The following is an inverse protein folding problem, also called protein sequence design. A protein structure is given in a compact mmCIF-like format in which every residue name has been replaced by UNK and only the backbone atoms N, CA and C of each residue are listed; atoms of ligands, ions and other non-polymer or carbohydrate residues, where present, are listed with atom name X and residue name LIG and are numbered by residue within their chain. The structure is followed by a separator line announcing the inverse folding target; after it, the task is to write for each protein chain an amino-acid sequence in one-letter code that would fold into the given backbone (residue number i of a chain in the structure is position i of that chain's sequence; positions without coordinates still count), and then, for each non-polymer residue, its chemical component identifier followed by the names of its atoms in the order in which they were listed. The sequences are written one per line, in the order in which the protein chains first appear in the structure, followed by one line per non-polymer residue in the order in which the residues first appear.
data_IF_352455710459
#
_entry.id   IF_352455710459
#
_cell.length_a   1.000
_cell.length_b   1.000
_cell.length_c   1.000
_cell.angle_alpha   90.00
_cell.angle_beta   90.00
_cell.angle_gamma   90.00
#
_symmetry.space_group_name_H-M   'P 1'
#
loop_
_entity.id
_entity.type
_entity.pdbx_description
1 polymer ?
#
# COMPACT_ATOMS: atom_id res chain seq x y z
N UNK A 1 -15.97 2.70 14.09
CA UNK A 1 -16.93 1.73 13.81
C UNK A 1 -17.43 1.32 15.17
N UNK A 2 -16.96 1.04 15.96
CA UNK A 2 -17.91 0.56 17.34
C UNK A 2 -18.23 1.59 17.67
N UNK A 3 -18.13 2.68 18.07
CA UNK A 3 -18.84 3.37 18.15
C UNK A 3 -20.34 4.51 17.44
N UNK A 4 -20.10 3.61 16.44
CA UNK A 4 -21.17 4.55 14.96
C UNK A 4 -21.91 3.02 14.81
N UNK A 5 -21.72 1.91 15.65
CA UNK A 5 -22.31 0.71 15.13
C UNK A 5 -22.03 -0.17 14.41
N UNK A 6 -21.20 -0.29 13.70
CA UNK A 6 -20.41 -0.94 12.31
C UNK A 6 -19.55 -1.93 12.69
N UNK A 7 -19.74 -2.94 11.85
CA UNK A 7 -19.12 -4.48 12.03
C UNK A 7 -17.86 -3.97 11.84
N UNK A 8 -16.41 -4.66 12.60
CA UNK A 8 -15.11 -4.20 12.54
C UNK A 8 -14.90 -5.32 11.55
N UNK A 9 -13.78 -5.13 10.37
CA UNK A 9 -12.96 -5.65 9.67
C UNK A 9 -11.98 -7.23 10.37
N UNK A 10 -12.04 -8.28 9.67
CA UNK A 10 -10.87 -9.01 9.66
C UNK A 10 -9.46 -8.82 9.07
N UNK A 11 -8.82 -8.74 9.56
CA UNK A 11 -7.33 -7.89 9.43
C UNK A 11 -6.14 -8.36 8.66
N UNK A 12 -5.85 -8.79 7.69
CA UNK A 12 -4.87 -9.57 7.01
C UNK A 12 -3.45 -9.30 7.42
N UNK A 13 -2.78 -9.64 7.88
CA UNK A 13 -1.51 -9.77 8.91
C UNK A 13 -0.17 -10.77 8.54
N UNK A 14 0.98 -10.02 8.43
CA UNK A 14 2.11 -11.43 8.10
C UNK A 14 2.85 -11.68 9.30
N UNK A 15 3.18 -13.14 8.73
CA UNK A 15 3.76 -13.82 10.05
C UNK A 15 4.99 -12.98 10.83
N UNK A 16 5.65 -11.84 10.30
CA UNK A 16 7.40 -11.79 10.55
C UNK A 16 6.60 -10.69 11.91
N UNK A 17 4.93 -9.98 11.88
CA UNK A 17 4.46 -8.99 13.22
C UNK A 17 4.46 -9.95 14.26
N UNK A 18 4.57 -11.03 14.09
CA UNK A 18 3.81 -12.10 15.60
C UNK A 18 5.31 -12.64 16.14
N UNK A 19 6.26 -12.08 16.39
CA UNK A 19 7.49 -11.82 16.85
C UNK A 19 7.57 -12.30 18.21
N UNK A 20 6.40 -12.07 18.52
CA UNK A 20 5.91 -11.88 20.49
C UNK A 20 4.94 -12.54 20.49
N UNK A 21 4.57 -12.99 21.75
CA UNK A 21 3.10 -13.91 21.95
C UNK A 21 2.40 -12.47 22.42
N UNK A 22 2.70 -11.57 22.47
CA UNK A 22 1.79 -10.27 22.84
C UNK A 22 1.68 -9.76 22.26
N UNK A 23 2.54 -9.46 20.73
CA UNK A 23 1.99 -8.98 19.58
C UNK A 23 1.07 -9.50 19.06
N UNK A 24 0.90 -11.05 19.12
CA UNK A 24 0.11 -11.69 18.55
C UNK A 24 -1.13 -11.76 19.54
N UNK A 25 -1.59 -11.36 20.09
CA UNK A 25 -2.66 -11.86 21.20
C UNK A 25 -3.33 -10.42 20.71
N UNK A 26 -2.69 -8.81 20.56
CA UNK A 26 -2.96 -7.59 19.96
C UNK A 26 -3.75 -7.77 18.71
N UNK A 27 -2.91 -8.65 17.98
CA UNK A 27 -3.17 -8.50 16.76
C UNK A 27 -4.68 -9.50 16.73
N UNK A 28 -4.91 -10.46 17.12
CA UNK A 28 -5.75 -11.46 16.96
C UNK A 28 -6.89 -10.63 17.54
N UNK A 29 -7.00 -9.82 19.20
CA UNK A 29 -7.70 -9.23 19.59
C UNK A 29 -8.77 -8.42 18.20
N UNK A 30 -7.64 -7.71 17.83
CA UNK A 30 -8.45 -6.68 15.78
C UNK A 30 -9.05 -7.95 15.62
N UNK A 31 -9.13 -9.17 15.25
CA UNK A 31 -9.72 -9.78 14.58
C UNK A 31 -8.61 -10.14 13.13
N UNK A 32 -7.51 -9.99 13.40
CA UNK A 32 -6.40 -9.99 12.52
C UNK A 32 -6.40 -11.35 11.81
N UNK A 33 -6.04 -12.03 10.80
CA UNK A 33 -5.71 -13.09 10.55
C UNK A 33 -4.26 -13.29 9.74
N UNK A 34 -3.55 -14.63 9.97
CA UNK A 34 -2.12 -14.61 9.30
C UNK A 34 -2.16 -15.17 8.23
N UNK A 35 -1.45 -14.30 7.22
CA UNK A 35 -0.66 -14.88 5.77
C UNK A 35 0.64 -15.29 5.92
N UNK A 36 0.90 -16.79 5.99
CA UNK A 36 1.85 -17.21 6.27
C UNK A 36 2.43 -16.57 4.93
N UNK A 37 4.18 -16.62 5.01
CA UNK A 37 4.87 -15.67 4.27
C UNK A 37 6.52 -16.63 3.76
N UNK A 38 6.73 -17.32 4.48
CA UNK A 38 7.96 -18.52 4.48
C UNK A 38 7.48 -19.51 4.50
N UNK A 39 6.65 -20.15 3.41
CA UNK A 39 6.32 -21.54 3.28
C UNK A 39 7.92 -22.29 2.50
N UNK A 40 8.49 -22.82 3.04
CA UNK A 40 9.90 -24.07 2.49
C UNK A 40 9.24 -24.99 1.30
N UNK A 41 9.33 -24.70 -0.05
CA UNK A 41 8.38 -25.77 -0.90
C UNK A 41 7.06 -25.10 -1.52
N UNK A 42 6.94 -25.23 -2.73
CA UNK A 42 5.79 -25.36 -3.57
C UNK A 42 4.47 -25.23 -3.11
N UNK A 43 4.05 -26.54 -2.57
CA UNK A 43 3.26 -27.84 -1.86
C UNK A 43 3.00 -27.14 -0.90
N UNK A 44 3.85 -26.81 -0.04
CA UNK A 44 3.69 -25.92 1.63
C UNK A 44 2.88 -24.38 1.38
N UNK A 45 3.52 -23.92 0.43
CA UNK A 45 2.63 -22.29 -0.05
C UNK A 45 1.76 -22.74 -0.76
N UNK A 46 1.74 -23.44 -1.33
CA UNK A 46 0.24 -23.39 -1.99
C UNK A 46 -0.97 -23.90 -1.20
N UNK A 47 -0.62 -25.02 -0.42
CA UNK A 47 -1.49 -25.08 0.75
C UNK A 47 -1.86 -23.80 1.77
N UNK A 48 -0.61 -22.89 2.21
CA UNK A 48 -1.09 -21.65 2.86
C UNK A 48 -1.93 -20.22 1.85
N UNK A 49 -1.47 -20.62 0.88
CA UNK A 49 -2.86 -19.77 0.27
C UNK A 49 -3.91 -20.16 -0.02
N UNK A 50 -3.76 -21.43 -0.75
CA UNK A 50 -5.16 -22.17 -0.06
C UNK A 50 -5.86 -21.88 0.78
N UNK A 51 -5.47 -22.34 2.37
CA UNK A 51 -6.07 -21.99 3.72
C UNK A 51 -6.55 -20.56 3.52
N UNK A 52 -5.07 -19.38 3.52
CA UNK A 52 -5.54 -18.16 3.48
C UNK A 52 -7.20 -17.91 2.68
N UNK A 53 -6.92 -17.99 1.16
CA UNK A 53 -8.25 -17.92 0.34
C UNK A 53 -9.38 -18.47 1.11
N UNK A 54 -9.25 -20.00 1.59
CA UNK A 54 -10.62 -20.47 1.74
C UNK A 54 -11.20 -19.66 3.11
N UNK A 55 -10.42 -19.14 4.34
CA UNK A 55 -10.57 -18.12 5.41
C UNK A 55 -11.31 -17.04 4.36
N UNK A 56 -10.71 -16.22 3.78
CA UNK A 56 -11.46 -15.10 3.19
C UNK A 56 -12.61 -15.27 2.56
N UNK A 57 -12.83 -16.60 2.08
CA UNK A 57 -14.81 -16.80 1.42
C UNK A 57 -15.45 -16.92 2.38
N UNK A 58 -14.63 -17.58 3.55
CA UNK A 58 -15.76 -18.21 4.76
C UNK A 58 -16.39 -16.59 5.74
N UNK A 59 -15.27 -15.96 5.60
CA UNK A 59 -15.51 -14.61 6.24
C UNK A 59 -16.50 -13.67 5.49
N UNK A 60 -16.40 -13.87 4.14
CA UNK A 60 -17.44 -12.83 3.60
C UNK A 60 -18.69 -13.41 3.59
N UNK A 61 -19.06 -14.90 3.68
CA UNK A 61 -19.92 -15.84 3.12
C UNK A 61 -20.56 -15.68 4.64
N UNK A 62 -19.99 -15.58 5.58
CA UNK A 62 -20.57 -14.94 6.79
C UNK A 62 -20.77 -13.94 7.62
N UNK A 63 -20.82 -12.62 6.58
CA UNK A 63 -21.11 -11.09 6.53
C UNK A 63 -20.12 -10.45 7.07
N UNK A 64 -18.87 -10.72 6.89
CA UNK A 64 -17.58 -10.18 7.65
C UNK A 64 -16.93 -9.65 5.93
N UNK A 65 -15.85 -8.66 6.73
CA UNK A 65 -15.40 -7.77 5.17
C UNK A 65 -14.12 -8.21 6.04
N UNK A 66 -13.25 -7.99 4.88
CA UNK A 66 -11.53 -8.62 4.98
C UNK A 66 -10.53 -7.02 4.22
N UNK A 67 -9.70 -6.63 5.37
CA UNK A 67 -8.84 -5.69 4.95
C UNK A 67 -7.85 -6.49 4.59
N UNK A 68 -7.21 -6.02 3.60
CA UNK A 68 -5.58 -6.31 3.02
C UNK A 68 -5.03 -5.43 2.19
N UNK A 69 -4.11 -6.08 2.48
CA UNK A 69 -2.96 -4.57 1.32
C UNK A 69 -2.73 -5.56 -0.07
N UNK A 70 -2.54 -4.74 -1.15
CA UNK A 70 -2.36 -4.96 -2.75
C UNK A 70 -1.91 -5.70 -2.46
N UNK A 71 -0.57 -5.98 -1.71
CA UNK A 71 0.79 -6.79 -2.17
C UNK A 71 1.63 -6.32 -0.84
N UNK A 72 2.44 -7.73 -0.41
CA UNK A 72 3.48 -8.30 0.92
C UNK A 72 4.23 -7.04 0.75
N UNK A 73 3.95 -6.06 2.22
CA UNK A 73 5.15 -4.98 2.57
C UNK A 73 4.43 -3.91 2.13
N UNK A 74 5.19 -2.70 3.00
CA UNK A 74 5.28 -1.09 2.85
C UNK A 74 5.90 -0.84 1.83
N UNK A 75 5.45 -0.03 0.56
CA UNK A 75 6.13 0.78 -0.30
C UNK A 75 7.62 1.40 0.05
N UNK A 76 8.51 0.98 0.06
CA UNK A 76 9.69 1.39 0.77
C UNK A 76 9.98 3.09 -0.18
N UNK A 77 10.12 2.92 -1.42
CA UNK A 77 9.78 4.42 -1.95
C UNK A 77 8.61 4.92 -2.83
N UNK A 78 7.60 4.57 -1.91
CA UNK A 78 6.27 5.18 -2.66
C UNK A 78 5.64 4.79 -3.60
N UNK A 79 6.17 3.77 -4.59
CA UNK A 79 5.46 3.17 -5.80
C UNK A 79 4.68 1.88 -4.98
N UNK A 80 3.65 2.13 -4.95
CA UNK A 80 2.93 1.08 -4.77
C UNK A 80 1.62 1.03 -6.07
N UNK A 81 1.67 -0.69 -5.98
CA UNK A 81 1.54 -1.69 -7.18
C UNK A 81 0.68 -2.87 -6.36
N UNK A 82 -0.03 -3.23 -6.94
CA UNK A 82 -1.06 -4.43 -6.95
C UNK A 82 -0.29 -5.39 -7.10
N UNK A 83 -0.07 -6.63 -6.48
CA UNK A 83 0.60 -7.71 -6.61
C UNK A 83 -0.60 -8.94 -7.79
N UNK A 84 -0.86 -8.99 -8.77
CA UNK A 84 -1.51 -9.81 -9.24
C UNK A 84 -1.38 -11.79 -8.77
N UNK A 85 -0.37 -12.22 -7.85
CA UNK A 85 -0.49 -13.47 -6.94
C UNK A 85 -1.60 -12.55 -6.05
N UNK A 86 -1.57 -11.93 -5.54
CA UNK A 86 -3.05 -11.82 -4.37
C UNK A 86 -4.31 -12.70 -4.96
N UNK A 87 -4.65 -11.16 -6.33
CA UNK A 87 -5.94 -11.62 -6.38
C UNK A 87 -5.75 -13.66 -7.31
N UNK A 88 -4.87 -14.03 -7.60
CA UNK A 88 -4.78 -15.31 -7.89
C UNK A 88 -5.03 -16.19 -6.67
N UNK A 89 -4.54 -15.34 -5.63
CA UNK A 89 -4.68 -16.52 -3.96
C UNK A 89 -6.24 -16.50 -4.04
N UNK A 90 -6.97 -15.28 -4.30
CA UNK A 90 -8.39 -15.23 -3.67
C UNK A 90 -9.27 -15.50 -4.51
N UNK A 91 -8.49 -16.05 -5.63
CA UNK A 91 -9.48 -16.93 -6.70
C UNK A 91 -9.57 -18.43 -6.31
N UNK A 92 -8.24 -19.02 -5.59
CA UNK A 92 -7.91 -20.38 -5.29
C UNK A 92 -9.51 -20.97 -4.56
N UNK A 93 -9.72 -20.18 -4.05
CA UNK A 93 -11.39 -21.14 -2.96
C UNK A 93 -12.72 -20.72 -4.21
N UNK A 94 -12.58 -20.57 -5.19
CA UNK A 94 -13.69 -20.49 -5.82
C UNK A 94 -13.28 -21.38 -7.45
N UNK A 95 -12.43 -21.78 -7.54
CA UNK A 95 -12.07 -22.07 -8.90
C UNK A 95 -12.45 -23.42 -9.34
N UNK A 96 -13.84 -24.01 -8.73
CA UNK A 96 -14.40 -25.19 -9.16
C UNK A 96 -15.81 -24.46 -9.06
N UNK A 97 -16.22 -23.53 -8.53
CA UNK A 97 -17.46 -22.85 -8.72
C UNK A 97 -17.91 -21.92 -9.93
N UNK A 98 -16.74 -20.95 -10.27
CA UNK A 98 -16.51 -19.84 -10.99
C UNK A 98 -15.37 -19.77 -11.78
N UNK A 99 -15.71 -19.88 -13.08
CA UNK A 99 -14.97 -20.22 -14.36
C UNK A 99 -14.16 -19.02 -14.38
N UNK A 100 -14.76 -17.77 -14.53
CA UNK A 100 -14.32 -16.54 -14.93
C UNK A 100 -13.70 -15.74 -14.21
N UNK A 101 -12.97 -15.00 -13.89
CA UNK A 101 -12.00 -13.57 -13.09
C UNK A 101 -13.33 -12.65 -12.73
N UNK A 102 -14.09 -12.01 -13.52
CA UNK A 102 -15.32 -11.37 -13.07
C UNK A 102 -15.82 -11.79 -12.57
N UNK A 103 -16.52 -13.27 -11.77
CA UNK A 103 -17.44 -13.86 -11.42
C UNK A 103 -16.79 -13.72 -10.06
N UNK A 104 -15.48 -14.36 -10.34
CA UNK A 104 -14.80 -14.19 -8.96
C UNK A 104 -14.63 -13.12 -8.36
N UNK A 105 -13.83 -11.91 -8.72
CA UNK A 105 -14.48 -10.30 -8.19
C UNK A 105 -15.52 -10.10 -7.84
N UNK A 106 -16.89 -10.28 -8.60
CA UNK A 106 -18.37 -10.22 -8.27
C UNK A 106 -18.36 -10.65 -6.75
N UNK A 107 -18.27 -11.87 -6.73
CA UNK A 107 -18.25 -12.50 -5.18
C UNK A 107 -17.35 -11.96 -4.00
N UNK A 108 -16.14 -11.70 -3.87
CA UNK A 108 -15.12 -10.99 -3.45
C UNK A 108 -15.52 -9.69 -2.96
N UNK A 109 -16.50 -9.07 -3.85
CA UNK A 109 -16.77 -7.66 -3.71
C UNK A 109 -15.47 -6.47 -3.19
N UNK A 110 -14.80 -6.50 -4.37
CA UNK A 110 -13.29 -5.82 -4.15
C UNK A 110 -13.47 -4.35 -4.37
N UNK A 111 -13.06 -3.56 -3.22
CA UNK A 111 -13.49 -1.92 -2.90
C UNK A 111 -12.07 -2.19 -2.91
N UNK A 112 -11.31 -1.17 -3.90
CA UNK A 112 -9.95 -0.70 -3.38
C UNK A 112 -10.09 0.77 -2.86
N UNK A 113 -8.73 1.25 -1.92
CA UNK A 113 -9.03 2.03 -0.86
C UNK A 113 -7.46 3.16 -0.70
N UNK A 114 -7.68 4.35 -1.12
CA UNK A 114 -6.22 4.66 -0.78
C UNK A 114 -6.22 5.57 0.19
N UNK A 115 -5.46 5.51 0.62
CA UNK A 115 -4.81 6.52 2.09
C UNK A 115 -3.70 7.01 2.18
N UNK A 116 -3.72 8.32 1.85
CA UNK A 116 -3.03 9.32 1.44
C UNK A 116 -2.75 10.19 2.71
N UNK A 117 -1.02 10.53 2.90
CA UNK A 117 -0.99 11.48 4.44
C UNK A 117 0.25 11.93 3.94
N UNK A 118 0.56 13.24 4.60
CA UNK A 118 1.15 14.20 3.91
C UNK A 118 2.66 13.98 4.57
N UNK A 119 3.17 13.03 5.18
CA UNK A 119 3.98 12.85 5.89
C UNK A 119 4.17 11.49 6.19
N UNK A 120 5.32 10.32 5.86
CA UNK A 120 5.54 9.05 6.45
C UNK A 120 6.23 9.60 7.59
N UNK A 121 5.66 9.31 8.94
CA UNK A 121 6.07 8.52 9.86
C UNK A 121 7.78 7.85 9.61
N UNK A 122 7.65 6.93 8.88
CA UNK A 122 9.09 6.03 8.63
C UNK A 122 9.92 6.58 7.28
N UNK A 123 9.58 7.92 7.19
CA UNK A 123 10.51 7.70 5.57
C UNK A 123 11.69 7.57 5.82
N UNK A 124 12.50 8.42 7.02
CA UNK A 124 14.05 8.18 7.20
C UNK A 124 14.34 6.33 7.27
N UNK A 125 13.30 5.76 7.58
CA UNK A 125 13.58 4.09 8.13
C UNK A 125 13.91 3.59 6.75
N UNK A 126 12.91 3.99 5.90
CA UNK A 126 12.46 3.18 4.20
C UNK A 126 13.83 3.86 3.26
N UNK A 127 14.09 5.01 3.64
CA UNK A 127 14.89 5.75 2.83
C UNK A 127 16.40 5.16 3.06
N UNK A 128 16.98 4.84 4.54
CA UNK A 128 18.21 3.67 4.76
C UNK A 128 18.28 2.45 4.53
N UNK A 129 16.80 2.22 4.76
CA UNK A 129 16.81 0.52 3.57
C UNK A 129 17.07 0.52 2.30
N UNK A 130 16.34 1.47 1.39
CA UNK A 130 16.59 2.00 0.31
C UNK A 130 18.36 2.31 -0.38
N UNK A 131 18.61 3.01 0.66
CA UNK A 131 20.12 3.39 0.15
C UNK A 131 20.99 2.15 0.75
N UNK A 132 21.05 1.55 1.70
CA UNK A 132 21.88 0.34 2.07
C UNK A 132 21.35 -0.67 0.60
N UNK A 133 20.32 -1.06 0.78
CA UNK A 133 20.44 -1.77 -0.76
C UNK A 133 20.96 -1.21 -2.38
N UNK A 134 20.79 -0.42 -2.42
CA UNK A 134 21.40 0.99 -3.55
C UNK A 134 23.14 0.69 -3.51
N UNK A 135 23.39 0.61 -2.35
CA UNK A 135 24.75 0.55 -2.03
C UNK A 135 25.34 -0.86 -2.00
N UNK A 136 24.72 -1.82 -1.14
CA UNK A 136 25.43 -3.18 -0.83
C UNK A 136 24.26 -4.20 -1.52
N UNK A 137 23.24 -3.67 -2.30
CA UNK A 137 22.61 -5.03 -2.95
C UNK A 137 21.73 -5.88 -1.92
N UNK A 138 21.75 -5.26 -0.85
CA UNK A 138 20.77 -6.43 0.30
C UNK A 138 20.41 -5.18 1.35
N UNK A 139 19.89 -5.61 1.93
CA UNK A 139 19.81 -5.35 3.35
C UNK A 139 18.94 -6.24 4.23
N UNK A 140 19.72 -6.67 5.43
CA UNK A 140 18.83 -7.31 6.66
C UNK A 140 18.34 -6.86 7.51
N UNK A 141 16.86 -6.73 7.84
CA UNK A 141 16.45 -6.23 8.75
C UNK A 141 16.85 -7.45 9.57
N UNK A 142 17.16 -6.14 10.89
CA UNK A 142 17.23 -6.31 12.73
C UNK A 142 15.87 -6.82 13.13
N UNK A 143 16.11 -7.77 14.07
CA UNK A 143 15.14 -8.35 14.72
C UNK A 143 14.47 -7.44 15.49
N UNK A 144 13.19 -7.25 15.27
CA UNK A 144 12.16 -6.44 15.51
C UNK A 144 11.67 -4.79 14.78
N UNK A 145 12.23 -4.88 14.28
CA UNK A 145 12.77 -3.32 13.04
C UNK A 145 11.06 -3.36 12.72
N UNK A 146 10.34 -4.53 12.13
CA UNK A 146 9.16 -4.30 11.79
C UNK A 146 8.22 -3.69 12.68
N UNK A 147 8.16 -4.39 14.20
CA UNK A 147 7.50 -3.69 15.16
C UNK A 147 7.76 -2.30 15.77
N UNK A 148 9.31 -2.11 15.65
CA UNK A 148 9.31 -0.52 15.63
C UNK A 148 9.03 0.37 14.78
N UNK A 149 8.74 0.02 13.71
CA UNK A 149 8.14 0.70 12.38
C UNK A 149 6.66 0.88 12.43
N UNK A 150 6.53 -0.29 13.00
CA UNK A 150 4.84 0.02 12.74
C UNK A 150 4.54 1.16 14.42
N UNK A 151 5.26 0.99 15.72
CA UNK A 151 5.04 1.90 16.43
C UNK A 151 5.12 3.12 16.44
N UNK A 152 6.17 3.08 15.29
CA UNK A 152 6.37 4.57 14.77
C UNK A 152 5.42 5.10 13.62
N UNK A 153 4.77 4.42 12.96
CA UNK A 153 3.86 4.57 12.08
C UNK A 153 2.64 5.02 12.77
N UNK A 154 2.11 4.09 13.93
CA UNK A 154 1.41 4.78 14.60
C UNK A 154 1.33 6.11 15.80
N UNK A 155 2.70 6.23 16.23
CA UNK A 155 2.83 7.52 16.83
C UNK A 155 2.81 8.32 16.17
N UNK A 156 3.77 8.37 15.32
CA UNK A 156 4.33 9.61 14.05
C UNK A 156 3.27 10.29 13.54
N UNK A 157 3.30 11.98 13.56
CA UNK A 157 2.52 12.93 12.70
C UNK A 157 3.00 12.46 11.12
N UNK A 158 1.33 12.36 10.91
CA UNK A 158 1.29 12.59 9.73
C UNK A 158 0.98 13.50 8.73
N UNK A 159 0.85 14.11 9.30
CA UNK A 159 -0.27 16.05 9.16
C UNK A 159 -1.56 15.19 8.54
N UNK A 160 -2.16 15.98 7.29
CA UNK A 160 -3.36 15.49 7.23
C UNK A 160 -3.29 13.95 6.42
N UNK A 161 -4.27 13.30 6.95
CA UNK A 161 -4.82 12.05 6.26
C UNK A 161 -6.27 12.22 5.67
N UNK A 162 -6.26 11.38 4.71
CA UNK A 162 -6.97 11.23 3.50
C UNK A 162 -7.25 9.48 3.24
N UNK A 163 -8.55 9.26 3.93
CA UNK A 163 -8.92 8.06 3.40
C UNK A 163 -9.91 7.89 1.91
N UNK A 164 -9.69 7.60 0.94
CA UNK A 164 -10.66 7.46 0.00
C UNK A 164 -10.96 5.84 -0.60
N UNK A 165 -12.65 6.05 -0.55
CA UNK A 165 -12.80 4.80 -1.17
C UNK A 165 -13.52 4.70 -2.36
N UNK A 166 -12.84 3.97 -3.00
CA UNK A 166 -13.24 4.08 -4.91
C UNK A 166 -14.65 3.32 -4.74
N UNK A 167 -14.85 2.60 -6.00
CA UNK A 167 -16.14 1.01 -6.06
C UNK A 167 -16.00 0.54 -6.11
N UNK A 168 -17.37 -0.63 -5.61
CA UNK A 168 -16.43 -1.96 -5.92
C UNK A 168 -16.54 -2.30 -7.23
N UNK A 169 -15.44 -3.58 -7.93
CA UNK A 169 -14.98 -3.36 -9.16
C UNK A 169 -15.58 -4.91 -9.44
N UNK A 170 -16.45 -4.31 -10.57
CA UNK A 170 -17.32 -4.91 -11.86
C UNK A 170 -16.50 -4.97 -13.19
N UNK A 171 -17.23 -6.10 -13.65
CA UNK A 171 -16.94 -6.38 -15.33
C UNK A 171 -16.05 -7.12 -15.73
N UNK A 172 -15.67 -7.64 -16.60
CA UNK A 172 -14.72 -8.96 -17.15
C UNK A 172 -13.65 -8.83 -17.17
N UNK A 173 -13.00 -9.70 -16.66
CA UNK A 173 -11.13 -9.30 -16.67
C UNK A 173 -10.63 -10.72 -17.28
N UNK A 174 -9.78 -10.36 -18.09
CA UNK A 174 -9.22 -11.72 -18.63
C UNK A 174 -8.56 -12.23 -18.25
N UNK A 175 -7.56 -12.12 -16.79
CA UNK A 175 -6.74 -12.40 -15.80
C UNK A 175 -6.24 -11.64 -14.28
N UNK A 176 -5.74 -11.91 -13.79
CA UNK A 176 -5.36 -11.27 -12.26
C UNK A 176 -4.45 -9.79 -12.38
N UNK A 177 -3.65 -10.06 -13.96
CA UNK A 177 -2.95 -8.60 -14.19
C UNK A 177 -4.09 -7.49 -14.55
N UNK A 178 -5.25 -8.21 -15.44
CA UNK A 178 -6.06 -7.37 -15.41
C UNK A 178 -6.74 -6.44 -14.04
N UNK A 179 -7.38 -7.28 -13.02
CA UNK A 179 -7.89 -6.73 -12.32
C UNK A 179 -6.84 -6.19 -11.13
N UNK A 180 -5.39 -6.13 -11.22
CA UNK A 180 -4.65 -5.37 -10.66
C UNK A 180 -4.62 -4.08 -11.27
N UNK A 181 -4.75 -4.39 -11.90
CA UNK A 181 -4.36 -2.95 -12.81
C UNK A 181 -6.00 -1.92 -12.69
N UNK A 182 -7.07 -2.27 -12.62
CA UNK A 182 -8.28 -1.85 -12.35
C UNK A 182 -7.99 -1.16 -11.04
N UNK A 183 -7.79 -2.19 -9.88
CA UNK A 183 -7.01 -2.14 -8.33
C UNK A 183 -6.40 -0.78 -8.45
N UNK A 184 -5.15 -0.69 -9.20
CA UNK A 184 -4.43 0.37 -9.08
C UNK A 184 -5.02 1.92 -9.76
N UNK A 185 -5.44 1.65 -10.88
CA UNK A 185 -6.72 2.71 -11.67
C UNK A 185 -7.30 3.61 -10.29
N UNK A 186 -7.90 2.24 -9.87
CA UNK A 186 -8.87 3.30 -8.54
C UNK A 186 -8.14 3.82 -7.60
N UNK A 187 -6.96 3.10 -7.02
CA UNK A 187 -5.79 3.97 -6.11
C UNK A 187 -5.36 5.00 -6.26
N UNK A 188 -4.69 5.08 -7.12
CA UNK A 188 -4.08 6.24 -7.81
C UNK A 188 -4.75 7.86 -8.05
N UNK A 189 -6.17 7.16 -8.54
CA UNK A 189 -7.01 7.98 -9.00
C UNK A 189 -7.95 9.08 -7.63
N UNK A 190 -7.81 8.06 -6.59
CA UNK A 190 -8.33 8.47 -5.29
C UNK A 190 -7.05 8.65 -4.27
N UNK A 191 -6.05 8.81 -4.78
CA UNK A 191 -4.54 9.44 -3.91
C UNK A 191 -4.88 10.32 -3.81
N UNK A 192 -4.78 11.62 -3.07
CA UNK A 192 -4.33 12.81 -2.24
C UNK A 192 -2.97 13.26 -2.36
N UNK A 193 -2.58 13.90 -3.63
CA UNK A 193 -1.60 14.64 -3.54
C UNK A 193 -1.20 16.17 -2.72
N UNK A 194 -0.49 16.02 -1.61
CA UNK A 194 -0.47 17.44 -1.12
C UNK A 194 0.35 18.10 -1.34
N UNK A 195 1.28 18.78 -0.70
CA UNK A 195 2.18 19.96 -1.56
C UNK A 195 3.53 19.25 -0.93
N UNK A 196 3.96 18.21 -0.38
CA UNK A 196 4.53 17.60 0.16
C UNK A 196 5.18 16.38 -1.10
N UNK A 197 4.41 16.37 -1.75
CA UNK A 197 4.11 15.19 -3.00
C UNK A 197 4.51 16.01 -4.31
N UNK A 198 4.23 17.24 -4.46
CA UNK A 198 4.16 17.89 -5.57
C UNK A 198 5.98 18.71 -5.09
N UNK A 199 6.11 18.65 -4.26
CA UNK A 199 7.73 19.69 -3.74
C UNK A 199 8.27 18.39 -3.99
N UNK A 200 8.21 17.25 -3.75
CA UNK A 200 9.42 16.35 -3.91
C UNK A 200 9.51 15.79 -5.61
N UNK A 201 8.59 15.97 -6.06
CA UNK A 201 8.50 15.65 -7.42
C UNK A 201 9.52 16.81 -8.06
N UNK A 202 9.04 17.90 -7.82
CA UNK A 202 9.51 19.16 -8.53
C UNK A 202 11.18 19.24 -8.21
N UNK A 203 11.88 18.36 -6.81
CA UNK A 203 12.92 18.25 -6.32
C UNK A 203 13.74 17.20 -6.66
N UNK A 204 13.11 16.06 -7.63
CA UNK A 204 13.51 14.91 -8.20
C UNK A 204 13.43 15.16 -9.89
N UNK A 205 13.31 16.47 -10.24
CA UNK A 205 13.21 17.02 -11.51
C UNK A 205 12.09 17.25 -12.08
N UNK A 206 11.11 16.68 -11.77
CA UNK A 206 9.90 16.77 -12.59
C UNK A 206 8.98 17.93 -12.47
N UNK A 207 8.98 18.47 -14.07
CA UNK A 207 8.08 19.69 -14.80
C UNK A 207 6.65 19.36 -15.12
N UNK A 208 6.13 20.30 -15.15
CA UNK A 208 4.77 20.75 -15.74
C UNK A 208 3.80 20.32 -14.15
N UNK A 209 4.25 20.34 -12.97
CA UNK A 209 3.40 20.13 -12.27
C UNK A 209 2.45 21.16 -11.64
N UNK A 210 1.13 20.66 -10.76
CA UNK A 210 0.45 21.78 -10.60
C UNK A 210 1.38 22.75 -9.48
N UNK A 211 0.56 24.20 -9.13
CA UNK A 211 1.48 24.54 -8.10
C UNK A 211 1.12 24.20 -7.04
N UNK A 212 1.90 24.51 -5.79
CA UNK A 212 1.68 23.44 -4.48
C UNK A 212 2.05 25.15 -3.24
N UNK A 213 1.02 24.97 -2.53
CA UNK A 213 1.39 26.25 -1.42
C UNK A 213 2.14 25.42 -0.56
N UNK A 214 2.90 26.17 0.40
CA UNK A 214 3.11 26.16 1.92
C UNK A 214 2.41 25.64 2.69
N UNK A 215 2.77 24.44 3.25
CA UNK A 215 2.37 23.68 4.42
C UNK A 215 3.03 23.40 5.75
N UNK A 216 2.86 23.28 7.25
CA UNK A 216 3.26 22.67 8.16
C UNK A 216 4.13 21.64 7.60
N UNK A 217 3.30 20.54 6.83
CA UNK A 217 3.87 19.12 6.76
C UNK A 217 4.89 19.34 5.94
N UNK A 218 5.01 20.51 4.77
CA UNK A 218 6.15 20.51 3.89
C UNK A 218 7.46 21.24 4.29
N UNK A 219 6.83 21.89 5.27
CA UNK A 219 8.31 22.74 6.20
C UNK A 219 9.36 21.56 6.95
N UNK A 220 8.05 20.79 7.94
CA UNK A 220 8.95 19.75 7.99
C UNK A 220 9.55 18.42 6.95
N UNK A 221 9.13 17.98 6.14
CA UNK A 221 9.17 17.10 5.26
C UNK A 221 10.92 17.82 4.54
N UNK A 222 10.90 19.28 4.27
CA UNK A 222 12.22 19.90 4.21
C UNK A 222 13.18 20.11 5.03
N UNK A 223 12.57 20.43 6.34
CA UNK A 223 13.65 19.80 7.13
C UNK A 223 14.33 18.70 7.36
N UNK A 224 13.63 17.79 7.31
CA UNK A 224 14.13 16.35 7.00
C UNK A 224 14.66 15.53 6.13
N UNK A 225 14.73 16.23 4.99
CA UNK A 225 15.59 16.17 3.97
C UNK A 225 16.72 17.06 4.16
N UNK A 226 16.81 18.26 4.71
CA UNK A 226 18.06 19.24 4.58
C UNK A 226 19.18 18.35 5.84
N UNK A 227 18.27 18.09 6.78
CA UNK A 227 19.05 17.35 8.51
C UNK A 227 19.40 16.02 7.90
N UNK A 228 18.99 15.57 6.71
CA UNK A 228 19.36 13.61 6.72
C UNK A 228 20.71 13.77 5.84
N UNK A 229 21.62 12.91 5.76
CA UNK A 229 22.77 12.23 5.15
C UNK A 229 22.32 12.58 3.69
N UNK A 230 23.28 12.98 2.91
CA UNK A 230 23.51 13.86 1.89
C UNK A 230 22.41 12.23 0.73
N UNK A 231 23.30 11.00 0.95
CA UNK A 231 22.88 9.44 0.27
C UNK A 231 21.40 9.45 0.71
N UNK A 232 21.08 9.62 1.31
CA UNK A 232 19.36 9.33 1.77
C UNK A 232 18.43 10.24 1.31
N UNK A 233 18.88 11.59 0.57
CA UNK A 233 18.05 12.78 0.23
C UNK A 233 17.40 12.08 -1.09
N UNK A 234 17.56 11.48 -2.11
CA UNK A 234 17.54 11.14 -3.15
C UNK A 234 16.20 9.86 -2.53
N UNK A 235 16.06 9.26 -2.00
CA UNK A 235 15.25 8.14 -1.43
C UNK A 235 14.34 8.91 -0.56
N UNK A 236 14.77 9.85 0.27
CA UNK A 236 13.25 10.36 0.97
C UNK A 236 12.54 10.77 -0.14
N UNK A 237 12.67 11.58 -0.98
CA UNK A 237 12.11 12.11 -1.85
C UNK A 237 11.64 11.25 -2.66
N UNK A 238 12.05 10.25 -3.12
CA UNK A 238 11.24 9.41 -4.16
C UNK A 238 10.25 9.02 -3.58
N UNK A 239 9.91 8.54 -2.10
CA UNK A 239 8.81 8.26 -1.42
C UNK A 239 7.59 9.07 -1.62
N UNK A 240 7.83 10.64 -1.67
CA UNK A 240 7.12 11.66 -2.33
C UNK A 240 6.34 11.70 -3.39
N UNK A 241 7.74 11.53 -4.53
CA UNK A 241 7.49 12.11 -5.56
C UNK A 241 7.18 10.46 -6.64
N UNK A 242 6.88 9.64 -6.13
CA UNK A 242 6.26 8.53 -6.79
C UNK A 242 5.00 8.16 -6.66
N UNK A 243 3.92 8.94 -6.00
CA UNK A 243 2.58 9.45 -5.95
C UNK A 243 2.41 10.22 -7.39
N UNK A 244 3.24 10.89 -7.34
CA UNK A 244 3.06 12.04 -8.56
C UNK A 244 2.82 11.26 -9.67
N UNK A 245 4.75 10.90 -9.79
CA UNK A 245 5.02 9.72 -11.10
C UNK A 245 3.54 8.70 -11.55
N UNK A 246 3.34 8.33 -10.89
CA UNK A 246 2.08 7.43 -10.92
C UNK A 246 0.82 7.75 -11.41
N UNK A 247 0.23 9.03 -11.06
CA UNK A 247 -1.15 9.72 -11.42
C UNK A 247 -0.36 10.15 -12.95
N UNK A 248 0.69 10.27 -12.77
CA UNK A 248 1.07 11.16 -14.56
C UNK A 248 0.66 9.93 -15.31
N UNK A 249 1.44 9.12 -14.99
CA UNK A 249 1.17 7.52 -15.74
C UNK A 249 -0.02 7.11 -16.14
N UNK A 250 -0.73 7.78 -15.59
CA UNK A 250 -2.54 6.99 -15.54
C UNK A 250 -2.85 8.55 -16.17
N UNK A 251 -2.23 9.49 -16.54
CA UNK A 251 -2.54 10.93 -17.35
C UNK A 251 -4.25 11.46 -16.46
N UNK A 252 -3.17 11.92 -14.49
CA UNK A 252 -4.58 12.23 -13.61
C UNK A 252 -3.90 13.62 -13.48
N UNK A 253 -2.48 13.76 -14.12
CA UNK A 253 -1.77 15.14 -14.08
C UNK A 253 -1.40 15.07 -15.26
N UNK A 254 -2.05 16.68 -15.86
CA UNK A 254 -1.63 16.67 -17.38
C UNK A 254 -0.80 18.19 -16.97
N UNK A 255 0.33 17.73 -18.18
CA UNK A 255 1.20 18.88 -17.77
C UNK A 255 0.52 20.02 -19.07
N UNK A 256 0.91 21.52 -18.19
CA UNK A 256 0.50 22.73 -18.50
C UNK A 256 0.83 22.90 -20.26
N UNK A 257 -0.42 22.32 -21.37
CA UNK A 257 0.05 22.48 -22.91
C UNK A 257 1.13 23.45 -22.93
N UNK A 258 1.71 23.16 -24.23
CA UNK A 258 3.26 24.21 -24.26
C UNK A 258 2.89 24.99 -25.67
N UNK A 259 1.63 24.19 -25.86
CA UNK A 259 1.13 25.46 -27.10
C UNK A 259 0.64 26.59 -26.47
N UNK A 260 -0.41 26.88 -25.50
CA UNK A 260 -0.88 28.09 -25.00
C UNK A 260 -0.10 29.11 -25.06
N UNK A 261 1.48 29.17 -25.32
CA UNK A 261 2.43 30.47 -25.09
C UNK A 261 2.49 30.69 -26.66
N UNK A 262 1.64 31.28 -27.55
CA UNK A 262 1.68 32.26 -28.31
C UNK A 262 1.15 33.94 -28.60
#
# INVERSE_FOLDING_TARGET
MHEAGYRTTRNAIGDNLLATGFAADVFRLNKGFIVQRNAKGAKVAYAAMLKTSQYIRHSLESGESVWIAQREGRAKDGWDRTDPAIIKMFALAYRKEVEDMGGVIARLGVLPVAISYELDPCDLMKARELETIARTGRYEKRAGEDLESVVTGIRGDKGRVQLHFGTPLTGAFDDASGVAAAIDRQIVAGYRLFPTHLWAAAESGMEGLPPHEPSRALAVLKARVDGADRALRPHLLLQYANPVRRARELGLIVAPDSSART
#
